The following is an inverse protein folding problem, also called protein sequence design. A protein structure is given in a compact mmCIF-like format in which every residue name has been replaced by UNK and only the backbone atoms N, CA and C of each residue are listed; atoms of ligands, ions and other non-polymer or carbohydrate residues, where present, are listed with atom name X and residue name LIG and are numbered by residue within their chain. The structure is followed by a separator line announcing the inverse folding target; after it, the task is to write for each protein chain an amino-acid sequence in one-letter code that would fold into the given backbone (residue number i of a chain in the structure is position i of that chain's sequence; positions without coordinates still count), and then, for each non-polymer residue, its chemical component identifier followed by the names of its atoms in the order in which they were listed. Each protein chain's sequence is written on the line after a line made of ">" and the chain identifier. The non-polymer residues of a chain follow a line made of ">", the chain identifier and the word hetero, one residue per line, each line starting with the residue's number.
data_IF_489586799704
#
_entry.id   IF_489586799704
#
_cell.length_a   1.000
_cell.length_b   1.000
_cell.length_c   1.000
_cell.angle_alpha   90.00
_cell.angle_beta   90.00
_cell.angle_gamma   90.00
#
_symmetry.space_group_name_H-M   'P 1'
#
loop_
_entity.id
_entity.type
_entity.pdbx_description
1 polymer ?
#
# COMPACT_ATOMS: atom_id res chain seq x y z
N UNK A 1 1.26 -11.83 11.21
CA UNK A 1 1.27 -10.53 11.58
C UNK A 1 0.32 -9.27 11.04
N UNK A 2 -0.68 -8.93 11.37
CA UNK A 2 -1.47 -7.83 10.60
C UNK A 2 -0.82 -6.04 11.20
N UNK A 3 -0.99 -5.08 10.84
CA UNK A 3 -0.84 -3.77 11.20
C UNK A 3 -1.66 -2.97 10.58
N UNK A 4 -1.82 -1.66 11.12
CA UNK A 4 -2.32 -0.58 10.87
C UNK A 4 -1.81 0.05 9.72
N UNK A 5 -2.58 0.83 8.56
CA UNK A 5 -1.94 1.33 7.59
C UNK A 5 -0.77 2.55 8.48
N UNK A 6 -1.21 3.07 9.29
CA UNK A 6 -0.83 4.37 9.77
C UNK A 6 0.44 4.02 10.95
N UNK A 7 0.36 2.66 11.87
CA UNK A 7 1.79 2.15 12.00
C UNK A 7 3.04 2.46 11.05
N UNK A 8 2.34 1.72 9.91
CA UNK A 8 3.52 1.50 8.96
C UNK A 8 3.55 2.70 8.56
N UNK A 9 3.32 3.36 8.26
CA UNK A 9 4.01 5.27 7.52
C UNK A 9 4.44 5.76 8.91
N UNK A 10 4.41 5.34 9.99
CA UNK A 10 5.32 5.83 11.75
C UNK A 10 6.53 5.35 11.41
N UNK A 11 6.65 4.31 10.89
CA UNK A 11 8.10 3.39 11.27
C UNK A 11 8.85 3.78 9.83
N UNK A 12 8.12 4.81 8.68
CA UNK A 12 8.97 5.07 7.71
C UNK A 12 9.11 6.73 7.42
N UNK A 13 8.79 7.25 8.50
CA UNK A 13 7.83 9.09 8.64
C UNK A 13 7.20 9.56 7.75
N UNK A 14 6.67 8.22 6.97
CA UNK A 14 5.32 8.21 5.48
C UNK A 14 4.24 9.43 6.39
N UNK A 15 3.11 9.81 5.05
CA UNK A 15 1.83 10.30 5.53
C UNK A 15 1.18 9.71 5.28
N UNK A 16 -0.19 9.16 5.41
CA UNK A 16 -1.12 8.30 5.13
C UNK A 16 -1.99 9.41 4.73
N UNK A 17 -2.66 8.88 3.57
CA UNK A 17 -3.53 9.71 2.78
C UNK A 17 -4.50 8.51 2.17
N UNK A 18 -5.54 8.72 2.33
CA UNK A 18 -6.87 7.56 2.87
C UNK A 18 -7.18 6.74 4.20
N UNK A 19 -7.64 6.26 4.32
CA UNK A 19 -7.99 5.57 5.63
C UNK A 19 -7.09 4.80 6.23
N UNK A 20 -6.16 5.43 7.46
CA UNK A 20 -4.85 4.64 8.36
C UNK A 20 -5.43 3.45 9.10
N UNK A 21 -6.64 3.36 8.94
CA UNK A 21 -7.06 1.91 10.53
C UNK A 21 -7.14 0.84 9.51
N UNK A 22 -6.41 0.67 7.95
CA UNK A 22 -7.06 -0.72 7.34
C UNK A 22 -6.06 -1.41 7.65
N UNK A 23 -6.00 -2.67 8.60
CA UNK A 23 -5.08 -3.44 8.49
C UNK A 23 -4.37 -4.01 7.09
N UNK A 24 -2.76 -4.20 7.27
CA UNK A 24 -2.06 -4.54 6.53
C UNK A 24 -1.46 -6.07 6.89
N UNK A 25 -1.80 -7.28 6.51
CA UNK A 25 -0.98 -8.26 6.40
C UNK A 25 0.12 -9.08 5.56
N UNK A 26 0.31 -8.05 4.45
CA UNK A 26 1.53 -8.64 3.65
C UNK A 26 1.49 -7.73 2.71
N UNK A 27 3.13 -8.05 1.72
CA UNK A 27 3.12 -7.35 0.29
C UNK A 27 3.19 -7.80 -0.70
N UNK A 28 3.16 -7.41 -1.46
CA UNK A 28 2.77 -8.02 -3.03
C UNK A 28 2.83 -7.06 -4.07
N UNK A 29 3.29 -7.42 -5.23
CA UNK A 29 3.94 -6.03 -6.28
C UNK A 29 2.47 -5.64 -6.85
N UNK A 30 2.38 -4.74 -7.61
CA UNK A 30 0.98 -3.84 -7.56
C UNK A 30 -0.13 -4.43 -8.78
N UNK A 31 0.51 -5.37 -9.46
CA UNK A 31 -0.55 -6.09 -10.13
C UNK A 31 -0.49 -7.41 -9.67
N UNK A 32 -0.31 -7.53 -7.79
CA UNK A 32 -0.52 -9.06 -7.69
C UNK A 32 -1.42 -8.78 -6.74
N UNK A 33 -1.22 -7.75 -5.68
CA UNK A 33 -1.81 -6.64 -4.50
C UNK A 33 -3.21 -7.28 -4.26
N UNK A 34 -3.51 -7.55 -3.56
CA UNK A 34 -5.13 -7.65 -3.48
C UNK A 34 -5.23 -6.71 -2.09
N UNK A 35 -6.54 -7.52 -1.25
CA UNK A 35 -7.11 -6.55 -0.07
C UNK A 35 -6.47 -7.16 0.96
N UNK A 36 -5.55 -6.07 2.27
CA UNK A 36 -5.08 -6.41 3.01
C UNK A 36 -3.15 -6.23 2.32
N UNK A 37 -2.69 -6.50 1.68
CA UNK A 37 -1.62 -6.19 0.97
C UNK A 37 -1.78 -4.60 0.72
N UNK A 38 -0.16 -4.21 0.75
CA UNK A 38 0.89 -3.18 0.49
C UNK A 38 1.48 -3.38 -0.73
N UNK A 39 1.14 -2.92 -2.00
CA UNK A 39 2.21 -2.42 -3.01
C UNK A 39 3.07 -0.98 -2.74
N UNK A 40 4.15 -0.71 -3.78
CA UNK A 40 4.96 0.12 -3.72
C UNK A 40 5.28 0.79 -5.61
N UNK A 41 5.65 1.62 -5.49
CA UNK A 41 5.54 1.96 -7.09
C UNK A 41 6.74 2.77 -6.96
N UNK A 42 8.24 2.64 -7.17
CA UNK A 42 9.31 3.76 -7.36
C UNK A 42 9.34 4.11 -8.47
N UNK A 43 8.75 3.47 -9.83
CA UNK A 43 9.02 3.22 -10.94
C UNK A 43 7.43 4.33 -11.81
N UNK A 44 7.75 5.46 -12.38
CA UNK A 44 6.84 6.18 -13.03
C UNK A 44 5.72 5.52 -14.36
N UNK A 45 6.38 4.13 -14.42
CA UNK A 45 5.94 3.64 -15.77
C UNK A 45 4.81 2.80 -15.13
N UNK A 46 4.67 2.63 -13.87
CA UNK A 46 3.81 1.83 -12.94
C UNK A 46 2.54 2.34 -12.73
N UNK A 47 2.53 3.76 -12.65
CA UNK A 47 1.00 4.61 -12.17
C UNK A 47 0.21 4.03 -12.66
N UNK A 48 0.39 3.45 -14.12
CA UNK A 48 -1.00 3.73 -14.92
C UNK A 48 -2.15 2.20 -13.88
N UNK A 49 -1.29 1.23 -13.32
CA UNK A 49 -1.81 0.67 -12.39
C UNK A 49 -2.20 0.91 -11.44
N UNK A 50 -2.05 1.98 -10.52
CA UNK A 50 -2.90 2.71 -9.67
C UNK A 50 -4.65 2.29 -9.83
N UNK A 51 -4.72 2.50 -10.80
CA UNK A 51 -6.24 2.44 -11.18
C UNK A 51 -7.12 1.00 -11.28
N UNK A 52 -6.12 -0.23 -11.50
CA UNK A 52 -6.05 -1.60 -11.75
C UNK A 52 -5.85 -2.45 -10.43
N UNK A 53 -5.05 -1.78 -9.53
CA UNK A 53 -4.60 -2.39 -8.26
C UNK A 53 -5.59 -3.50 -7.52
N UNK A 54 -5.56 -4.08 -7.07
CA UNK A 54 -6.32 -4.44 -6.28
C UNK A 54 -6.30 -4.29 -4.45
N UNK A 55 -4.95 -4.00 -4.51
CA UNK A 55 -4.02 -3.51 -2.90
C UNK A 55 -4.86 -2.36 -2.05
N UNK A 56 -4.48 -2.52 -1.01
CA UNK A 56 -5.24 -1.86 0.44
C UNK A 56 -4.39 -0.41 0.41
N UNK A 57 -3.20 -0.68 0.33
CA UNK A 57 -2.48 0.66 -0.17
C UNK A 57 -1.63 0.61 -1.20
N UNK A 58 -0.93 1.57 -1.29
CA UNK A 58 0.14 1.74 -2.54
C UNK A 58 0.54 2.97 -2.14
N UNK A 59 2.30 2.43 -1.83
CA UNK A 59 3.06 3.70 -1.34
C UNK A 59 3.85 4.36 -2.48
N UNK A 60 3.91 5.21 -2.89
CA UNK A 60 4.10 6.36 -3.91
C UNK A 60 5.46 7.42 -3.34
#
# INVERSE_FOLDING_TARGET
>A
MSKKLKELAEWVDGTVVGDGEIEISGVAAIEEAGAGQIAFISNPKYLPHLSKTNASAVIV
#
